data_IF_760123745194
#
_entry.id   IF_760123745194
#
_cell.length_a   1.000
_cell.length_b   1.000
_cell.length_c   1.000
_cell.angle_alpha   90.00
_cell.angle_beta   90.00
_cell.angle_gamma   90.00
#
_symmetry.space_group_name_H-M   'P 1'
#
loop_
_entity.id
_entity.type
_entity.pdbx_description
1 polymer ?
#
# COMPACT_ATOMS: atom_id res chain seq x y z
N UNK A 1 -28.19 10.97 -0.65
CA UNK A 1 -26.34 10.55 -0.46
C UNK A 1 -25.64 11.48 -1.77
N UNK A 2 -25.02 12.20 -1.99
CA UNK A 2 -23.96 12.99 -3.11
C UNK A 2 -23.19 12.00 -3.55
N UNK A 3 -22.78 12.55 -4.88
CA UNK A 3 -21.84 11.81 -5.28
C UNK A 3 -20.33 11.90 -5.03
N UNK A 4 -20.12 12.80 -4.62
CA UNK A 4 -19.11 12.87 -3.69
C UNK A 4 -18.29 11.96 -2.59
N UNK A 5 -19.57 11.38 -1.90
CA UNK A 5 -19.38 10.25 -0.60
C UNK A 5 -19.45 8.91 -1.68
N UNK A 6 -19.79 8.77 -2.85
CA UNK A 6 -19.58 7.47 -3.71
C UNK A 6 -17.80 7.42 -3.98
N UNK A 7 -17.74 8.57 -4.78
CA UNK A 7 -16.47 8.74 -5.16
C UNK A 7 -15.25 8.75 -3.80
N UNK A 8 -15.25 9.56 -2.62
CA UNK A 8 -14.51 9.65 -1.80
C UNK A 8 -14.33 8.01 -0.87
N UNK A 9 -15.40 7.21 -0.82
CA UNK A 9 -15.83 5.70 -0.44
C UNK A 9 -14.58 5.17 -1.61
N UNK A 10 -14.97 4.68 -2.87
CA UNK A 10 -13.58 3.98 -4.00
C UNK A 10 -12.74 4.66 -3.64
N UNK A 11 -12.38 5.72 -2.96
CA UNK A 11 -10.85 6.27 -3.18
C UNK A 11 -10.13 5.78 -1.96
N UNK A 12 -11.27 5.67 -0.87
CA UNK A 12 -10.50 4.69 0.71
C UNK A 12 -10.15 3.22 -0.01
N UNK A 13 -11.60 2.55 -0.30
CA UNK A 13 -11.23 1.56 -1.16
C UNK A 13 -9.71 0.67 -1.73
N UNK A 14 -9.70 1.71 -2.93
CA UNK A 14 -8.87 1.34 -3.68
C UNK A 14 -7.42 1.84 -2.80
N UNK A 15 -7.02 2.60 -1.93
CA UNK A 15 -6.23 2.93 -0.51
C UNK A 15 -6.08 1.34 -0.42
N UNK A 16 -7.20 0.84 0.73
CA UNK A 16 -7.24 -0.15 1.03
C UNK A 16 -6.91 -1.33 0.43
N UNK A 17 -7.29 -1.82 -0.97
CA UNK A 17 -6.65 -2.42 -1.77
C UNK A 17 -5.35 -2.85 -1.81
N UNK A 18 -4.47 -1.58 -2.19
CA UNK A 18 -3.26 -1.35 -2.47
C UNK A 18 -2.30 -1.79 -0.94
N UNK A 19 -2.83 -1.07 0.10
CA UNK A 19 -2.12 -1.16 1.63
C UNK A 19 -1.96 -2.99 1.52
N UNK A 20 -3.17 -3.72 1.58
CA UNK A 20 -3.22 -5.44 1.60
C UNK A 20 -2.26 -5.86 1.11
N UNK A 21 -2.14 -5.57 -0.65
CA UNK A 21 -1.08 -6.15 -1.46
C UNK A 21 0.39 -6.14 -0.68
N UNK A 22 0.29 -4.90 -0.23
CA UNK A 22 1.90 -4.62 0.23
C UNK A 22 1.81 -5.10 1.18
N UNK A 23 0.95 -5.26 2.54
CA UNK A 23 1.12 -6.20 3.45
C UNK A 23 1.14 -7.70 3.43
N UNK A 24 0.80 -7.68 2.37
CA UNK A 24 0.75 -9.35 1.87
C UNK A 24 1.94 -9.80 0.82
N UNK A 25 2.40 -9.22 0.49
CA UNK A 25 3.52 -9.50 0.21
C UNK A 25 3.39 -9.58 -1.20
N UNK A 26 2.62 -9.34 -2.25
CA UNK A 26 1.85 -9.53 -3.58
C UNK A 26 2.59 -8.68 -4.44
N UNK A 27 3.18 -7.72 -4.10
CA UNK A 27 3.44 -6.64 -5.22
C UNK A 27 5.19 -6.69 -5.68
N UNK A 28 5.70 -7.06 -6.70
CA UNK A 28 6.68 -6.84 -7.58
C UNK A 28 7.34 -5.40 -8.02
N UNK A 29 8.34 -5.12 -8.12
CA UNK A 29 8.49 -3.41 -9.12
C UNK A 29 9.34 -4.24 -9.94
N UNK A 30 8.91 -3.46 -11.26
CA UNK A 30 9.42 -3.77 -12.41
C UNK A 30 10.91 -3.01 -12.70
N UNK A 31 11.63 -3.48 -12.63
CA UNK A 31 13.21 -2.94 -12.68
C UNK A 31 13.41 -1.99 -13.93
N UNK A 32 12.54 -1.80 -14.49
CA UNK A 32 12.98 -1.26 -15.88
C UNK A 32 12.11 0.39 -15.86
N UNK A 33 10.73 0.00 -15.28
CA UNK A 33 9.90 1.36 -15.21
C UNK A 33 9.52 1.79 -13.66
N UNK A 34 9.60 1.01 -12.93
CA UNK A 34 9.64 1.14 -11.09
C UNK A 34 8.26 1.00 -11.15
N UNK A 35 7.52 0.72 -12.16
CA UNK A 35 5.53 0.33 -11.69
C UNK A 35 5.96 -1.06 -11.04
N UNK A 36 4.85 -0.77 -10.39
CA UNK A 36 4.67 -2.32 -9.00
C UNK A 36 3.22 -3.07 -9.76
N UNK A 37 3.51 -4.81 -9.88
CA UNK A 37 2.39 -5.67 -10.20
C UNK A 37 2.40 -6.36 -9.22
N UNK A 38 1.43 -7.25 -9.52
CA UNK A 38 1.27 -8.27 -8.66
C UNK A 38 1.97 -9.72 -10.02
N UNK A 39 2.19 -10.78 -9.02
CA UNK A 39 2.65 -12.05 -9.95
C UNK A 39 1.80 -12.68 -10.98
N UNK A 40 0.53 -12.14 -10.68
CA UNK A 40 -0.10 -12.65 -11.94
C UNK A 40 -0.57 -11.99 -12.66
N UNK A 41 -0.18 -10.52 -12.62
CA UNK A 41 -0.11 -9.72 -13.84
C UNK A 41 1.01 -10.10 -14.64
N UNK A 42 2.68 -10.36 -14.05
CA UNK A 42 3.35 -10.57 -14.96
C UNK A 42 3.39 -12.18 -15.24
N UNK A 43 2.85 -12.82 -14.55
CA UNK A 43 2.35 -14.34 -15.50
C UNK A 43 1.52 -14.59 -16.63
N UNK A 44 0.32 -13.89 -16.98
CA UNK A 44 -0.19 -13.20 -18.16
C UNK A 44 0.46 -12.99 -18.94
N UNK A 45 1.59 -12.50 -19.13
CA UNK A 45 2.65 -11.98 -19.96
C UNK A 45 4.21 -12.77 -20.22
N UNK A 46 4.16 -14.09 -19.53
CA UNK A 46 5.14 -14.79 -19.52
C UNK A 46 5.20 -15.18 -20.81
N UNK A 47 6.82 -15.75 -20.97
CA UNK A 47 6.92 -15.87 -22.18
C UNK A 47 8.84 -16.92 -21.94
N UNK A 48 8.88 -18.01 -22.94
CA UNK A 48 10.60 -18.97 -22.93
C UNK A 48 11.10 -17.95 -23.89
N UNK A 49 12.88 -17.25 -23.38
CA UNK A 49 13.31 -17.26 -24.40
C UNK A 49 14.08 -18.58 -25.07
N UNK A 50 15.33 -17.93 -26.23
CA UNK A 50 15.66 -19.31 -27.21
C UNK A 50 15.88 -20.31 -26.08
N UNK A 51 16.85 -19.90 -24.74
CA UNK A 51 17.23 -20.54 -23.81
C UNK A 51 16.67 -21.50 -23.17
N UNK A 52 15.16 -21.29 -23.42
CA UNK A 52 13.88 -21.89 -22.63
C UNK A 52 13.85 -21.63 -21.51
N UNK A 53 14.14 -20.87 -20.97
CA UNK A 53 14.05 -19.92 -19.63
C UNK A 53 13.02 -18.69 -19.46
N UNK A 54 12.76 -18.84 -18.66
CA UNK A 54 10.73 -18.21 -18.36
C UNK A 54 11.57 -16.39 -18.13
N UNK A 55 10.69 -16.04 -18.84
CA UNK A 55 10.60 -14.50 -18.73
C UNK A 55 9.28 -13.62 -18.79
N UNK A 56 9.38 -12.69 -18.29
CA UNK A 56 8.07 -11.78 -18.05
C UNK A 56 8.03 -10.53 -18.98
N UNK A 57 7.09 -10.01 -18.92
CA UNK A 57 6.59 -8.30 -19.82
C UNK A 57 6.07 -7.29 -19.26
N UNK A 58 7.11 -6.68 -18.28
CA UNK A 58 5.80 -5.54 -17.66
C UNK A 58 4.45 -5.09 -18.56
N UNK A 59 3.82 -5.21 -17.79
CA UNK A 59 2.76 -4.81 -18.24
C UNK A 59 2.35 -3.28 -18.68
N UNK A 60 3.16 -2.65 -17.94
CA UNK A 60 3.37 -1.04 -17.88
C UNK A 60 4.05 -0.30 -19.20
N UNK A 61 5.54 -1.24 -18.96
CA UNK A 61 6.37 -0.72 -19.94
C UNK A 61 6.73 -1.29 -21.12
N UNK A 62 6.43 -2.63 -21.33
CA UNK A 62 6.84 -3.82 -21.85
C UNK A 62 7.89 -3.97 -22.21
N UNK A 63 8.81 -3.82 -21.42
CA UNK A 63 10.13 -4.11 -21.07
C UNK A 63 10.26 -5.64 -20.79
N UNK A 64 11.24 -6.21 -20.82
CA UNK A 64 11.16 -8.12 -21.32
C UNK A 64 12.65 -7.66 -19.61
N UNK A 65 11.78 -8.97 -18.56
CA UNK A 65 12.79 -9.05 -17.35
C UNK A 65 12.49 -10.57 -16.63
N UNK A 66 13.96 -10.76 -16.14
CA UNK A 66 13.96 -12.27 -15.68
C UNK A 66 13.50 -12.27 -14.74
N UNK A 67 13.13 -13.46 -14.06
CA UNK A 67 12.32 -13.17 -12.69
C UNK A 67 13.08 -12.97 -11.80
N UNK A 68 14.61 -13.03 -11.84
CA UNK A 68 15.07 -12.94 -10.86
C UNK A 68 15.51 -11.71 -10.30
N UNK A 69 15.10 -10.83 -11.17
CA UNK A 69 15.45 -9.17 -11.65
C UNK A 69 13.76 -8.37 -10.85
N UNK A 70 13.14 -9.45 -10.66
CA UNK A 70 11.71 -9.01 -10.14
C UNK A 70 11.87 -8.84 -8.03
N UNK A 71 11.77 -7.46 -8.12
CA UNK A 71 11.46 -7.36 -6.19
C UNK A 71 10.28 -7.19 -5.81
N UNK A 72 10.04 -7.93 -4.77
CA UNK A 72 9.16 -7.93 -4.08
C UNK A 72 9.27 -6.50 -3.27
N UNK A 73 7.80 -5.69 -3.21
CA UNK A 73 7.75 -4.41 -2.31
C UNK A 73 7.64 -4.71 -1.40
N UNK A 74 7.34 -3.72 -0.31
CA UNK A 74 7.23 -3.70 1.35
C UNK A 74 6.36 -2.09 1.98
N UNK A 75 6.11 -2.40 3.18
CA UNK A 75 5.57 -1.06 3.71
C UNK A 75 6.53 0.26 3.64
N UNK A 76 8.03 -0.46 3.73
CA UNK A 76 8.77 0.47 3.80
C UNK A 76 8.66 1.25 1.98
N UNK A 77 8.59 0.82 0.99
CA UNK A 77 7.98 0.98 -0.40
C UNK A 77 6.55 2.29 -0.29
N UNK A 78 5.91 1.13 0.54
CA UNK A 78 4.45 1.98 0.75
C UNK A 78 4.48 3.46 1.08
N UNK A 79 4.94 3.50 2.38
CA UNK A 79 4.99 4.44 3.45
C UNK A 79 6.40 5.53 3.29
N UNK A 80 7.30 5.22 2.52
CA UNK A 80 8.19 6.72 1.79
C UNK A 80 8.06 7.87 2.05
N UNK A 81 6.82 8.03 1.05
CA UNK A 81 6.71 9.39 1.00
C UNK A 81 5.29 10.08 1.60
N UNK A 82 4.97 9.09 2.97
CA UNK A 82 3.96 9.63 3.84
C UNK A 82 4.28 11.14 4.20
N UNK A 83 2.96 11.48 5.01
CA UNK A 83 3.01 13.62 5.37
C UNK A 83 3.30 13.55 6.40
N UNK A 84 2.66 12.47 7.65
CA UNK A 84 2.56 12.86 8.93
C UNK A 84 2.26 11.13 9.31
N UNK A 85 2.93 11.54 10.55
CA UNK A 85 2.94 10.23 11.41
C UNK A 85 2.79 10.39 12.66
N UNK A 86 1.24 9.72 13.50
CA UNK A 86 0.82 9.71 15.03
C UNK A 86 0.77 9.02 15.62
N UNK A 87 1.76 8.87 16.86
CA UNK A 87 1.85 7.40 17.44
C UNK A 87 0.67 7.63 18.57
N UNK A 88 0.28 6.93 18.83
CA UNK A 88 -0.82 6.63 20.23
C UNK A 88 0.30 5.46 21.16
N UNK A 89 0.23 6.34 21.93
CA UNK A 89 0.97 5.84 22.81
C UNK A 89 0.21 5.47 24.46
N UNK A 90 0.60 4.23 25.00
CA UNK A 90 -0.15 4.35 26.53
C UNK A 90 0.55 5.14 27.67
N UNK A 91 -0.15 4.75 28.90
CA UNK A 91 0.48 5.47 30.13
C UNK A 91 1.31 5.14 30.31
N UNK A 92 1.61 3.78 30.09
CA UNK A 92 2.84 2.93 30.21
C UNK A 92 4.05 3.31 29.56
N UNK A 93 3.42 4.11 28.10
CA UNK A 93 4.72 4.43 27.48
C UNK A 93 5.34 3.59 26.30
N UNK A 94 4.17 2.42 25.99
CA UNK A 94 4.93 1.75 25.14
C UNK A 94 3.32 2.13 23.68
N UNK A 95 4.25 1.63 22.96
CA UNK A 95 2.64 2.07 21.40
C UNK A 95 1.87 1.30 21.17
N UNK A 96 0.96 1.89 20.76
CA UNK A 96 -0.33 1.16 20.86
C UNK A 96 -0.71 1.10 19.42
N UNK A 97 -1.17 2.06 18.63
CA UNK A 97 -1.66 2.34 17.24
C UNK A 97 -0.75 3.69 16.93
N UNK A 98 -1.20 3.49 15.50
CA UNK A 98 -0.22 4.90 14.44
C UNK A 98 -1.12 5.38 13.73
N UNK A 99 -1.41 6.69 13.32
CA UNK A 99 -2.48 7.00 12.25
C UNK A 99 -1.60 8.24 11.64
N UNK A 100 -1.53 7.43 10.27
CA UNK A 100 -0.70 7.85 9.08
C UNK A 100 -1.11 8.78 8.00
N UNK A 101 -0.56 9.99 7.59
CA UNK A 101 -1.28 10.57 6.14
C UNK A 101 -1.11 10.20 5.25
N UNK A 102 -1.46 9.43 4.45
CA UNK A 102 -0.75 9.29 3.30
C UNK A 102 -1.37 10.44 1.81
N UNK A 103 -2.23 11.24 2.07
CA UNK A 103 -2.49 12.29 0.86
C UNK A 103 -2.59 13.76 1.79
N UNK A 104 -2.40 14.54 1.02
CA UNK A 104 -2.86 16.28 1.65
C UNK A 104 -2.96 16.70 0.39
N UNK A 105 -3.10 17.94 1.02
CA UNK A 105 -3.25 19.03 -0.53
C UNK A 105 -4.58 18.81 -1.29
N UNK A 106 -5.39 17.71 -1.34
CA UNK A 106 -6.86 17.64 -1.74
C UNK A 106 -7.68 17.25 -0.77
N UNK A 107 -8.00 16.14 -1.23
CA UNK A 107 -8.63 14.80 0.33
C UNK A 107 -7.38 14.49 1.17
N UNK A 108 -7.61 14.86 2.46
CA UNK A 108 -6.48 14.27 3.42
C UNK A 108 -7.01 12.98 3.34
N UNK A 109 -6.10 12.00 3.55
CA UNK A 109 -6.34 10.31 3.85
C UNK A 109 -5.56 10.27 4.66
N UNK A 110 -5.83 9.17 5.59
CA UNK A 110 -5.44 9.05 6.40
C UNK A 110 -5.16 7.01 6.78
N UNK A 111 -3.82 6.42 7.20
CA UNK A 111 -4.52 4.64 7.66
C UNK A 111 -4.26 4.83 8.98
N UNK A 112 -5.11 4.14 9.78
CA UNK A 112 -5.73 4.27 11.02
C UNK A 112 -5.44 2.83 11.82
N UNK A 113 -5.13 2.53 12.71
CA UNK A 113 -4.64 1.02 12.58
C UNK A 113 -5.66 0.87 13.98
N UNK A 114 -5.79 1.51 14.66
CA UNK A 114 -6.76 1.67 15.95
C UNK A 114 -7.93 1.32 15.41
N UNK A 115 -8.77 2.04 14.33
CA UNK A 115 -10.26 1.70 13.92
C UNK A 115 -9.87 0.68 13.09
N UNK A 116 -8.78 0.53 12.00
CA UNK A 116 -8.50 -0.69 11.33
C UNK A 116 -8.86 0.07 10.15
N UNK A 117 -9.00 1.06 9.35
CA UNK A 117 -9.40 1.44 8.27
C UNK A 117 -8.46 2.63 7.65
N UNK A 118 -8.71 2.65 6.29
CA UNK A 118 -8.42 4.37 5.53
C UNK A 118 -9.63 5.67 5.72
N UNK A 119 -9.30 6.46 6.38
CA UNK A 119 -10.41 7.40 6.04
C UNK A 119 -9.85 9.11 5.67
N UNK A 120 -11.10 9.21 5.03
CA UNK A 120 -10.56 10.43 4.25
C UNK A 120 -11.40 11.56 4.90
N UNK A 121 -10.63 13.00 4.67
CA UNK A 121 -11.11 14.14 5.49
C UNK A 121 -10.87 15.08 3.85
N UNK A 122 -12.18 15.80 4.00
CA UNK A 122 -11.94 16.96 2.29
C UNK A 122 -13.59 17.91 3.04
N UNK A 123 -13.14 18.94 3.53
CA UNK A 123 -14.09 20.42 4.10
C UNK A 123 -15.49 19.22 4.99
N UNK A 124 -16.55 19.33 4.37
CA UNK A 124 -17.38 18.53 5.05
C UNK A 124 -17.35 17.25 5.24
N UNK A 125 -16.65 16.54 4.15
CA UNK A 125 -17.13 15.28 3.40
C UNK A 125 -15.90 14.51 4.03
N UNK A 126 -16.43 13.32 4.37
CA UNK A 126 -15.69 12.12 4.80
C UNK A 126 -15.84 10.96 4.37
N UNK A 127 -15.18 9.64 4.15
CA UNK A 127 -15.35 8.31 4.23
C UNK A 127 -14.24 7.47 4.80
N UNK A 128 -14.73 5.85 4.96
CA UNK A 128 -14.02 5.74 5.66
C UNK A 128 -14.20 3.89 4.81
N UNK A 129 -13.02 2.72 4.01
CA UNK A 129 -13.11 1.84 4.30
C UNK A 129 -11.92 1.26 5.11
N UNK A 130 -12.67 -0.35 5.77
CA UNK A 130 -11.96 -0.72 6.68
C UNK A 130 -10.70 -1.59 6.05
N UNK A 131 -9.66 -1.93 6.74
CA UNK A 131 -8.83 -2.82 6.17
C UNK A 131 -8.62 -4.25 7.16
N UNK A 132 -7.86 -5.36 6.77
CA UNK A 132 -8.37 -6.29 7.32
C UNK A 132 -7.28 -6.43 8.80
N UNK A 133 -7.54 -7.16 9.58
CA UNK A 133 -6.63 -7.39 11.26
C UNK A 133 -5.00 -7.25 10.78
N UNK A 134 -5.37 -8.35 9.73
CA UNK A 134 -3.66 -8.55 9.39
C UNK A 134 -2.46 -7.61 8.59
N UNK A 135 -3.44 -6.51 7.69
CA UNK A 135 -2.76 -5.49 7.82
C UNK A 135 -2.84 -4.87 8.16
N UNK A 136 -3.60 -4.22 9.32
CA UNK A 136 -3.24 -3.41 10.34
C UNK A 136 -2.14 -3.75 11.16
N UNK A 137 -2.27 -5.26 11.79
CA UNK A 137 -1.43 -5.34 12.47
C UNK A 137 0.42 -5.40 11.46
N UNK A 138 0.26 -5.27 10.39
CA UNK A 138 1.79 -5.46 9.84
C UNK A 138 2.01 -3.61 9.83
N UNK A 139 1.12 -3.03 9.44
CA UNK A 139 1.39 -1.72 9.63
C UNK A 139 1.70 -0.90 11.17
N UNK A 140 0.98 -1.82 11.92
CA UNK A 140 1.61 -1.58 13.36
C UNK A 140 2.69 -1.70 13.38
N UNK A 141 3.80 -3.21 13.57
CA UNK A 141 4.68 -4.10 13.34
C UNK A 141 5.68 -2.81 12.86
N UNK A 142 5.98 -2.60 11.70
CA UNK A 142 6.50 -1.41 10.83
C UNK A 142 6.26 -0.46 11.59
N UNK A 143 5.66 0.23 12.01
CA UNK A 143 5.70 1.90 13.29
C UNK A 143 6.44 1.41 13.99
N UNK A 144 5.87 0.61 14.78
CA UNK A 144 6.43 0.37 16.09
C UNK A 144 8.03 0.19 16.22
N UNK A 145 8.57 -0.60 15.25
CA UNK A 145 10.02 -0.55 15.08
C UNK A 145 10.36 0.52 15.08
N UNK A 146 10.04 1.92 13.63
CA UNK A 146 10.11 2.54 13.31
C UNK A 146 10.08 3.50 14.84
N UNK A 147 9.28 3.50 15.95
CA UNK A 147 8.86 4.21 17.30
C UNK A 147 10.10 3.83 18.23
N UNK A 148 11.20 2.62 18.17
CA UNK A 148 11.65 1.96 18.82
C UNK A 148 13.15 2.30 18.45
N UNK A 149 13.35 2.90 17.02
CA UNK A 149 14.61 3.34 16.73
C UNK A 149 15.45 4.35 17.29
#
# INVERSE_FOLDING_TARGET
MTHGNNENFEHCKSIANTLEQYANGELYKCPICGEVHTMTEYEANEHEDEAGQLRYTCPNCGGDIEESELEAVSLWDYFTDCYDIEYRIGSDKQFRSVCVMVACGGPNIYIDTQCKAVLLRWLTESAEYPISYEAAEAVNEYFEELFNC
#
